data_IF_225058614777
#
_entry.id   IF_225058614777
#
_cell.length_a   1.000
_cell.length_b   1.000
_cell.length_c   1.000
_cell.angle_alpha   90.00
_cell.angle_beta   90.00
_cell.angle_gamma   90.00
#
_symmetry.space_group_name_H-M   'P 1'
#
loop_
_entity.id
_entity.type
_entity.pdbx_description
1 polymer ?
#
# COMPACT_ATOMS: atom_id res chain seq x y z
N UNK A 1 -46.50 59.09 -6.85
CA UNK A 1 -45.13 59.52 -7.69
C UNK A 1 -44.74 57.90 -8.04
N UNK A 2 -44.14 57.84 -9.19
CA UNK A 2 -43.88 56.46 -9.58
C UNK A 2 -42.15 56.17 -9.08
N UNK A 3 -41.56 54.94 -9.35
CA UNK A 3 -40.11 54.63 -9.90
C UNK A 3 -40.35 53.19 -8.90
N UNK A 4 -39.62 51.65 -9.54
CA UNK A 4 -39.11 51.56 -10.54
C UNK A 4 -38.84 50.42 -10.95
N UNK A 5 -39.31 49.40 -11.97
CA UNK A 5 -38.79 48.54 -12.10
C UNK A 5 -37.43 48.27 -12.44
N UNK A 6 -36.44 47.54 -11.76
CA UNK A 6 -34.99 47.71 -11.89
C UNK A 6 -34.74 45.64 -11.45
N UNK A 7 -34.35 45.14 -12.66
CA UNK A 7 -34.09 43.92 -12.90
C UNK A 7 -32.90 43.82 -11.73
N UNK A 8 -32.76 41.98 -11.20
CA UNK A 8 -31.54 41.87 -10.49
C UNK A 8 -30.38 41.39 -11.76
N UNK A 9 -29.61 41.78 -11.37
CA UNK A 9 -28.03 41.36 -11.90
C UNK A 9 -27.08 40.86 -11.39
N UNK A 10 -26.60 39.80 -12.42
CA UNK A 10 -25.16 39.15 -11.76
C UNK A 10 -25.50 37.79 -10.89
N UNK A 11 -25.60 37.39 -11.34
CA UNK A 11 -24.55 35.65 -11.82
C UNK A 11 -23.06 36.31 -11.68
N UNK A 12 -22.63 35.73 -10.30
CA UNK A 12 -21.43 35.96 -10.06
C UNK A 12 -20.83 34.44 -9.46
N UNK A 13 -21.07 33.42 -10.65
CA UNK A 13 -20.10 32.16 -10.64
C UNK A 13 -18.57 32.57 -9.23
N UNK A 14 -19.26 32.07 -8.14
CA UNK A 14 -18.10 31.37 -7.15
C UNK A 14 -17.80 29.80 -7.52
N UNK A 15 -16.89 30.38 -8.75
CA UNK A 15 -15.56 29.16 -9.29
C UNK A 15 -15.21 28.50 -7.95
N UNK A 16 -15.36 27.66 -7.63
CA UNK A 16 -15.01 26.36 -6.68
C UNK A 16 -14.44 25.62 -7.57
N UNK A 17 -12.74 25.80 -7.86
CA UNK A 17 -12.45 25.17 -8.97
C UNK A 17 -12.58 23.18 -8.19
N UNK A 18 -14.17 22.72 -8.09
CA UNK A 18 -13.68 21.00 -7.90
C UNK A 18 -12.88 20.87 -9.08
N UNK A 19 -11.83 20.72 -9.33
CA UNK A 19 -11.24 19.63 -10.24
C UNK A 19 -11.92 18.18 -9.63
N UNK A 20 -13.28 18.12 -10.21
CA UNK A 20 -13.67 16.55 -10.79
C UNK A 20 -12.89 15.91 -11.92
N UNK A 21 -12.40 14.85 -11.18
CA UNK A 21 -11.72 13.78 -11.79
C UNK A 21 -12.96 13.03 -12.34
N UNK A 22 -13.04 13.39 -13.76
CA UNK A 22 -13.96 12.58 -14.36
C UNK A 22 -13.84 10.94 -14.24
N UNK A 23 -13.92 9.87 -13.41
CA UNK A 23 -13.84 8.54 -13.81
C UNK A 23 -15.47 8.76 -14.08
N UNK A 24 -15.70 8.00 -15.50
CA UNK A 24 -16.69 7.62 -16.02
C UNK A 24 -16.92 6.21 -14.91
N UNK A 25 -18.27 6.52 -14.77
CA UNK A 25 -18.83 5.50 -13.97
C UNK A 25 -19.60 4.63 -14.98
N UNK A 26 -18.68 3.75 -15.52
CA UNK A 26 -18.93 2.67 -16.25
C UNK A 26 -19.26 1.84 -15.66
N UNK A 27 -20.29 1.49 -15.37
CA UNK A 27 -20.90 0.36 -14.78
C UNK A 27 -20.38 -0.68 -15.40
N UNK A 28 -18.96 -1.34 -15.23
CA UNK A 28 -18.66 -2.64 -15.64
C UNK A 28 -18.77 -3.30 -14.14
N UNK A 29 -19.47 -4.36 -13.98
CA UNK A 29 -19.79 -5.38 -13.74
C UNK A 29 -18.38 -6.10 -13.62
N UNK A 30 -17.27 -5.19 -13.10
CA UNK A 30 -16.05 -5.95 -13.21
C UNK A 30 -16.06 -6.43 -11.68
N UNK A 31 -15.91 -7.90 -11.89
CA UNK A 31 -15.31 -8.44 -10.20
C UNK A 31 -14.00 -8.16 -10.35
N UNK A 32 -14.07 -6.94 -9.86
CA UNK A 32 -12.70 -6.74 -9.08
C UNK A 32 -11.99 -7.48 -8.16
N UNK A 33 -12.01 -8.77 -8.86
CA UNK A 33 -10.84 -9.77 -8.51
C UNK A 33 -9.89 -9.06 -7.40
N UNK A 34 -9.87 -9.11 -6.05
CA UNK A 34 -9.01 -8.70 -5.08
C UNK A 34 -7.64 -8.75 -5.94
N UNK A 35 -6.50 -7.73 -5.51
CA UNK A 35 -5.21 -8.20 -6.15
C UNK A 35 -4.58 -8.96 -5.34
N UNK A 36 -5.03 -9.08 -3.90
CA UNK A 36 -5.02 -10.40 -2.67
C UNK A 36 -5.21 -11.60 -3.42
N UNK A 37 -6.46 -11.65 -3.96
CA UNK A 37 -7.42 -13.30 -4.34
C UNK A 37 -6.56 -13.45 -5.66
N UNK A 38 -6.44 -12.37 -6.47
CA UNK A 38 -5.57 -13.10 -7.76
C UNK A 38 -4.49 -13.82 -6.97
N UNK A 39 -3.22 -13.29 -6.16
CA UNK A 39 -2.26 -13.71 -5.96
C UNK A 39 -2.22 -14.97 -5.26
N UNK A 40 -3.03 -14.86 -4.28
CA UNK A 40 -3.51 -15.96 -3.16
C UNK A 40 -3.44 -17.43 -4.07
N UNK A 41 -4.70 -16.97 -5.34
CA UNK A 41 -5.34 -18.08 -6.61
C UNK A 41 -3.69 -18.56 -6.98
N UNK A 42 -2.91 -17.67 -7.50
CA UNK A 42 -1.93 -17.38 -8.21
C UNK A 42 -0.64 -18.58 -7.76
N UNK A 43 -0.67 -18.92 -6.56
CA UNK A 43 0.35 -19.45 -5.69
C UNK A 43 0.05 -20.91 -5.57
N UNK A 44 -1.39 -21.19 -5.53
CA UNK A 44 -1.71 -22.11 -5.77
C UNK A 44 -1.87 -23.26 -6.84
N UNK A 45 -1.43 -22.65 -7.86
CA UNK A 45 -1.24 -22.83 -8.92
C UNK A 45 0.03 -23.84 -9.26
N UNK A 46 0.67 -22.89 -8.61
CA UNK A 46 2.52 -24.29 -9.06
C UNK A 46 2.21 -25.73 -8.55
N UNK A 47 1.70 -26.71 -8.76
CA UNK A 47 2.17 -28.56 -9.00
C UNK A 47 3.65 -28.36 -8.36
N UNK A 48 3.59 -28.34 -6.64
CA UNK A 48 4.27 -29.14 -6.03
C UNK A 48 3.94 -30.35 -5.65
N UNK A 49 4.27 -31.71 -5.84
CA UNK A 49 3.85 -33.02 -5.09
C UNK A 49 3.56 -32.96 -3.39
N UNK A 50 3.70 -31.76 -2.69
CA UNK A 50 3.78 -32.03 -1.71
C UNK A 50 2.36 -31.90 -1.14
N UNK A 51 1.82 -32.34 0.29
CA UNK A 51 0.54 -31.81 0.28
C UNK A 51 0.56 -30.57 1.27
N UNK A 52 -0.53 -29.97 0.99
CA UNK A 52 -0.56 -28.87 1.58
C UNK A 52 -0.04 -28.62 3.13
N UNK A 53 -0.45 -29.68 3.72
CA UNK A 53 -0.07 -30.06 5.05
C UNK A 53 1.72 -30.21 5.16
N UNK A 54 2.06 -30.98 4.39
CA UNK A 54 3.75 -30.86 4.64
C UNK A 54 3.69 -29.63 4.44
N UNK A 55 3.67 -28.65 3.14
CA UNK A 55 4.53 -27.49 3.60
C UNK A 55 3.88 -26.28 4.56
N UNK A 56 2.83 -26.73 5.39
CA UNK A 56 2.75 -25.94 6.23
C UNK A 56 3.64 -26.42 7.64
N UNK A 57 3.68 -27.68 7.58
CA UNK A 57 4.97 -28.15 8.64
C UNK A 57 5.76 -27.65 8.24
N UNK A 58 6.35 -28.02 7.06
CA UNK A 58 7.99 -27.53 7.15
C UNK A 58 8.49 -25.27 7.30
N UNK A 59 7.03 -24.97 6.60
CA UNK A 59 7.33 -23.58 7.35
C UNK A 59 7.20 -23.73 8.58
N UNK A 60 6.48 -24.00 9.86
CA UNK A 60 6.12 -24.04 10.85
C UNK A 60 7.47 -24.31 11.65
N UNK A 61 8.03 -25.51 11.05
CA UNK A 61 9.74 -25.53 11.44
C UNK A 61 10.84 -24.67 11.62
N UNK A 62 10.58 -24.22 10.17
CA UNK A 62 11.71 -23.43 9.91
C UNK A 62 11.38 -21.95 10.69
N UNK A 63 10.05 -21.66 11.20
CA UNK A 63 9.84 -20.23 11.81
C UNK A 63 10.39 -21.06 12.87
N UNK A 64 10.12 -21.57 13.36
CA UNK A 64 10.47 -22.33 14.95
C UNK A 64 12.27 -22.32 15.12
N UNK A 65 13.12 -23.07 14.31
CA UNK A 65 14.05 -22.62 13.92
C UNK A 65 14.78 -21.29 13.94
N UNK A 66 14.23 -20.17 13.19
CA UNK A 66 14.29 -18.82 13.79
C UNK A 66 14.28 -18.06 15.14
N UNK A 67 13.06 -18.63 15.37
CA UNK A 67 12.86 -18.22 16.66
C UNK A 67 13.67 -18.96 17.99
N UNK A 68 14.15 -19.93 17.82
CA UNK A 68 15.27 -20.49 18.65
C UNK A 68 16.72 -19.96 19.09
N UNK A 69 16.82 -18.97 17.53
CA UNK A 69 18.01 -18.11 17.80
C UNK A 69 18.12 -17.28 18.77
N UNK A 70 19.23 -16.73 18.80
CA UNK A 70 19.69 -15.42 20.01
C UNK A 70 18.99 -14.34 19.21
N UNK A 71 18.00 -13.48 20.21
CA UNK A 71 17.83 -12.21 19.77
C UNK A 71 18.83 -11.33 18.77
N UNK A 72 18.35 -10.68 18.22
CA UNK A 72 19.34 -9.77 17.24
C UNK A 72 19.39 -8.60 18.39
N UNK A 73 20.87 -7.72 18.49
CA UNK A 73 20.87 -6.62 18.94
C UNK A 73 19.59 -5.38 18.29
N UNK A 74 19.06 -4.83 18.93
CA UNK A 74 18.69 -3.54 18.51
C UNK A 74 19.24 -2.60 17.78
N UNK A 75 20.71 -2.57 17.91
CA UNK A 75 21.83 -1.34 17.25
C UNK A 75 21.97 -1.83 16.04
N UNK A 76 21.87 -3.67 15.46
CA UNK A 76 22.35 -4.11 13.89
C UNK A 76 21.18 -3.52 12.72
N UNK A 77 21.77 -2.45 12.25
CA UNK A 77 21.47 -3.06 10.60
C UNK A 77 20.59 -4.50 10.33
N UNK A 78 19.10 -3.95 10.24
CA UNK A 78 18.14 -5.39 9.78
C UNK A 78 18.02 -5.73 8.49
N UNK A 79 18.40 -4.71 7.72
CA UNK A 79 18.60 -5.23 6.15
C UNK A 79 19.81 -6.00 5.72
N UNK A 80 21.06 -5.47 6.44
CA UNK A 80 22.12 -6.35 6.57
C UNK A 80 21.83 -7.71 7.08
N UNK A 81 21.30 -7.81 8.18
CA UNK A 81 20.94 -8.95 8.74
C UNK A 81 20.43 -9.97 7.77
N UNK A 82 19.19 -9.19 7.35
CA UNK A 82 18.75 -10.48 6.48
C UNK A 82 19.17 -10.72 5.44
N UNK A 83 19.73 -10.21 4.38
CA UNK A 83 20.82 -10.09 3.28
C UNK A 83 22.19 -11.17 3.39
N UNK A 84 21.87 -11.36 4.80
CA UNK A 84 23.27 -12.80 5.35
C UNK A 84 22.70 -14.01 5.68
N UNK A 85 21.57 -13.79 5.90
CA UNK A 85 20.46 -14.32 6.73
C UNK A 85 20.37 -16.33 6.11
N UNK A 86 20.54 -16.96 6.69
CA UNK A 86 20.37 -18.26 6.44
C UNK A 86 19.26 -19.22 6.25
N UNK A 87 17.74 -18.13 6.28
CA UNK A 87 16.86 -18.45 6.48
C UNK A 87 16.20 -17.94 5.19
N UNK A 88 16.37 -18.79 3.87
CA UNK A 88 15.62 -18.03 2.25
C UNK A 88 14.33 -17.83 2.60
N UNK A 89 13.75 -18.52 3.01
CA UNK A 89 12.10 -18.24 2.67
C UNK A 89 11.83 -17.52 4.01
N UNK A 90 12.21 -17.09 4.88
CA UNK A 90 11.53 -15.67 5.61
C UNK A 90 11.62 -15.02 4.91
N UNK A 91 13.41 -14.64 5.20
CA UNK A 91 14.30 -13.03 4.19
C UNK A 91 13.34 -12.75 3.03
N UNK A 92 12.97 -13.92 2.22
CA UNK A 92 12.01 -13.26 1.07
C UNK A 92 10.70 -12.44 1.83
N UNK A 93 10.24 -13.12 2.93
CA UNK A 93 8.82 -12.08 3.21
C UNK A 93 9.16 -10.96 4.04
N UNK A 94 10.23 -10.79 5.04
CA UNK A 94 10.94 -10.28 5.33
C UNK A 94 11.62 -8.93 4.51
N UNK A 95 12.16 -8.96 3.56
CA UNK A 95 12.44 -7.93 2.64
C UNK A 95 11.52 -7.47 1.81
N UNK A 96 10.17 -7.86 1.89
CA UNK A 96 9.14 -7.22 1.30
C UNK A 96 8.71 -6.79 2.08
N UNK A 97 8.72 -6.63 3.22
CA UNK A 97 7.83 -5.75 4.85
C UNK A 97 8.59 -5.21 5.31
N UNK A 98 9.89 -5.15 5.25
CA UNK A 98 11.27 -3.71 5.54
C UNK A 98 10.58 -3.13 4.64
N UNK A 99 10.47 -3.79 3.28
CA UNK A 99 10.74 -2.25 2.25
C UNK A 99 9.31 -1.64 2.28
N UNK A 100 8.44 -2.25 2.87
CA UNK A 100 6.98 -1.02 2.91
C UNK A 100 7.52 -0.29 3.61
N UNK A 101 6.59 1.13 3.20
CA UNK A 101 6.89 2.14 3.98
C UNK A 101 6.10 2.07 5.39
N UNK A 102 6.48 2.40 6.42
CA UNK A 102 5.42 2.48 7.78
C UNK A 102 4.21 2.82 8.11
N UNK A 103 4.48 4.23 7.28
CA UNK A 103 2.68 4.46 6.59
C UNK A 103 2.38 4.38 5.50
N UNK A 104 0.95 3.99 5.90
CA UNK A 104 -0.38 4.07 4.70
C UNK A 104 -0.01 5.93 3.40
N UNK A 105 0.48 6.69 4.18
CA UNK A 105 0.93 7.92 3.32
C UNK A 105 2.32 8.19 2.93
N UNK A 106 2.48 8.04 1.86
CA UNK A 106 4.11 7.97 1.11
C UNK A 106 4.31 9.66 0.65
N UNK A 107 3.30 10.57 0.84
CA UNK A 107 3.12 12.02 0.37
C UNK A 107 3.14 12.56 1.35
N UNK A 108 3.22 12.83 2.58
CA UNK A 108 2.97 14.08 3.29
C UNK A 108 3.95 14.87 3.60
N UNK A 109 5.40 14.18 3.04
CA UNK A 109 6.54 14.93 2.66
C UNK A 109 7.09 16.31 2.32
N UNK A 110 5.97 16.77 1.45
CA UNK A 110 6.25 17.98 1.36
C UNK A 110 5.91 19.18 1.48
N UNK A 111 5.62 19.46 2.94
CA UNK A 111 5.69 20.61 3.40
C UNK A 111 6.70 21.63 3.88
N UNK A 112 6.59 22.97 3.04
CA UNK A 112 7.75 24.34 3.39
C UNK A 112 9.04 24.40 2.57
N UNK A 113 9.37 24.17 0.86
CA UNK A 113 10.23 24.43 0.20
C UNK A 113 9.77 25.55 -0.49
N UNK A 114 8.56 26.50 -0.34
CA UNK A 114 7.98 27.47 -1.12
C UNK A 114 7.24 28.69 0.42
N UNK A 115 8.29 29.53 1.03
CA UNK A 115 8.34 30.60 1.65
C UNK A 115 8.44 31.88 0.92
N UNK A 116 7.30 32.20 1.07
CA UNK A 116 7.27 33.49 -0.11
C UNK A 116 8.69 34.32 -0.15
N UNK A 117 9.35 34.85 -1.36
CA UNK A 117 10.15 35.77 -1.63
C UNK A 117 9.99 37.01 -0.88
N UNK A 118 10.29 37.44 0.15
CA UNK A 118 10.10 39.06 -0.12
C UNK A 118 10.76 39.90 -1.19
#
# INVERSE_FOLDING_TARGET
>A
MQSSRSTDKDNANISSASTTCISQVLHINQEKESLWEVHDNTSSQTETTETEEDIKHSLKEKIQSYLSKTLLERKTDINSYWKSSPFPILRSAVLKYLSAPPTSVPSEQLPNILGPSQ
#
